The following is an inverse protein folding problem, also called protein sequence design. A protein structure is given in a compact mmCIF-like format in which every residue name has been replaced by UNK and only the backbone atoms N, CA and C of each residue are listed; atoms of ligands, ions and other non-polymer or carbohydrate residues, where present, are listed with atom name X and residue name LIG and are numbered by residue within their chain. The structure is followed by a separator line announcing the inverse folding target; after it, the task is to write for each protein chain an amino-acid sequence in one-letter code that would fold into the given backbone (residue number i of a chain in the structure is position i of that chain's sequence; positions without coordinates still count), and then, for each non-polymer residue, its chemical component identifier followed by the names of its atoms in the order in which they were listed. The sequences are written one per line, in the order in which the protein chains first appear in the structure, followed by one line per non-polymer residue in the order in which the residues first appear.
data_IF_228476631260
#
_entry.id   IF_228476631260
#
_cell.length_a   1.000
_cell.length_b   1.000
_cell.length_c   1.000
_cell.angle_alpha   90.00
_cell.angle_beta   90.00
_cell.angle_gamma   90.00
#
_symmetry.space_group_name_H-M   'P 1'
#
loop_
_entity.id
_entity.type
_entity.pdbx_description
1 polymer ?
#
# COMPACT_ATOMS: atom_id res chain seq x y z
N UNK A 1 -22.60 2.59 0.86
CA UNK A 1 -21.73 2.19 1.73
C UNK A 1 -20.49 2.69 2.39
N UNK A 2 -19.74 2.19 3.66
CA UNK A 2 -18.23 2.71 3.29
C UNK A 2 -17.36 2.42 2.69
N UNK A 3 -16.19 3.49 2.18
CA UNK A 3 -15.00 3.14 0.99
C UNK A 3 -14.09 1.73 1.57
N UNK A 4 -14.40 1.26 2.55
CA UNK A 4 -13.66 0.02 2.89
C UNK A 4 -13.58 -1.61 2.04
N UNK A 5 -14.94 -1.78 1.99
CA UNK A 5 -15.51 -2.55 1.16
C UNK A 5 -14.35 -2.89 -0.31
N UNK A 6 -14.33 -1.65 -0.56
CA UNK A 6 -13.75 -1.45 -2.36
C UNK A 6 -12.37 -2.43 -2.67
N UNK A 7 -11.62 -2.37 -1.28
CA UNK A 7 -10.39 -3.19 -1.66
C UNK A 7 -10.23 -4.58 -1.47
N UNK A 8 -11.60 -5.20 -0.99
CA UNK A 8 -11.83 -6.30 -0.52
C UNK A 8 -12.21 -7.36 -2.25
N UNK A 9 -13.06 -6.54 -3.35
CA UNK A 9 -13.29 -6.92 -4.30
C UNK A 9 -12.22 -8.07 -4.69
N UNK A 10 -12.10 -9.18 -4.90
CA UNK A 10 -11.70 -9.90 -5.49
C UNK A 10 -10.83 -9.47 -6.83
N UNK A 11 -9.78 -9.26 -7.27
CA UNK A 11 -9.17 -9.51 -8.38
C UNK A 11 -9.36 -10.59 -9.50
N UNK A 12 -9.68 -11.68 -9.11
CA UNK A 12 -10.15 -13.12 -9.57
C UNK A 12 -11.43 -12.69 -10.28
N UNK A 13 -12.19 -12.49 -9.28
CA UNK A 13 -13.87 -12.14 -10.00
C UNK A 13 -14.20 -11.11 -10.50
N UNK A 14 -13.59 -10.22 -10.33
CA UNK A 14 -13.61 -9.10 -11.20
C UNK A 14 -13.39 -9.10 -12.85
N UNK A 15 -11.86 -9.45 -12.87
CA UNK A 15 -11.63 -10.32 -13.94
C UNK A 15 -12.12 -11.43 -15.14
N UNK A 16 -12.64 -12.51 -14.00
CA UNK A 16 -13.51 -13.03 -14.94
C UNK A 16 -15.18 -12.60 -15.11
N UNK A 17 -15.45 -11.61 -14.60
CA UNK A 17 -16.33 -10.75 -15.05
C UNK A 17 -16.07 -10.26 -16.11
N UNK A 18 -14.78 -9.86 -16.52
CA UNK A 18 -14.18 -9.04 -17.76
C UNK A 18 -13.86 -10.08 -18.63
N UNK A 19 -14.34 -11.32 -18.52
CA UNK A 19 -14.18 -12.71 -19.48
C UNK A 19 -12.32 -13.26 -19.41
N UNK A 20 -11.56 -12.67 -18.78
CA UNK A 20 -10.26 -12.49 -18.21
C UNK A 20 -9.93 -13.92 -17.30
N UNK A 21 -9.31 -14.97 -18.06
CA UNK A 21 -9.09 -16.17 -17.24
C UNK A 21 -7.78 -16.25 -16.92
N UNK A 22 -7.53 -17.50 -16.03
CA UNK A 22 -5.75 -17.76 -15.96
C UNK A 22 -5.25 -18.88 -16.56
N UNK A 23 -4.25 -18.96 -17.10
CA UNK A 23 -3.73 -19.69 -18.46
C UNK A 23 -3.36 -20.44 -17.53
N UNK A 24 -3.05 -20.40 -15.89
CA UNK A 24 -2.46 -21.83 -15.28
C UNK A 24 -3.13 -21.15 -13.98
N UNK A 25 -3.63 -22.22 -12.92
CA UNK A 25 -4.16 -22.12 -11.87
C UNK A 25 -3.13 -22.88 -11.06
N UNK A 26 -3.28 -22.42 -9.79
CA UNK A 26 -2.40 -22.87 -8.75
C UNK A 26 -3.02 -22.45 -7.49
N UNK A 27 -2.76 -23.49 -6.05
CA UNK A 27 -3.14 -23.57 -4.48
C UNK A 27 -2.92 -21.72 -4.19
N UNK A 28 -3.56 -21.31 -4.61
CA UNK A 28 -3.80 -19.50 -3.96
C UNK A 28 -3.46 -18.23 -4.91
N UNK A 29 -3.09 -18.46 -6.09
CA UNK A 29 -3.03 -18.04 -7.21
C UNK A 29 -3.42 -18.51 -8.73
N UNK A 30 -3.50 -16.93 -9.60
CA UNK A 30 -3.79 -17.59 -10.90
C UNK A 30 -2.34 -16.98 -11.82
N UNK A 31 -1.58 -17.51 -12.57
CA UNK A 31 -1.27 -17.05 -14.03
C UNK A 31 -2.14 -16.64 -15.15
N UNK A 32 -2.14 -15.51 -15.52
CA UNK A 32 -3.02 -14.96 -16.57
C UNK A 32 -1.66 -14.04 -17.72
N UNK A 33 -2.04 -14.09 -18.55
CA UNK A 33 -1.80 -13.46 -20.14
C UNK A 33 -1.48 -12.00 -19.64
N UNK A 34 -1.19 -11.23 -19.64
CA UNK A 34 -0.71 -9.69 -19.37
C UNK A 34 -2.01 -8.81 -20.37
N UNK A 35 -3.04 -8.54 -19.31
CA UNK A 35 -4.17 -7.63 -20.01
C UNK A 35 -3.75 -6.70 -20.65
N UNK A 36 -2.32 -5.68 -20.61
CA UNK A 36 -1.68 -4.71 -20.99
C UNK A 36 -0.88 -5.05 -22.02
N UNK A 37 -0.52 -6.31 -22.58
CA UNK A 37 0.44 -6.29 -23.59
C UNK A 37 -0.28 -7.85 -23.93
N UNK A 38 -0.20 -7.66 -25.55
CA UNK A 38 0.03 -9.06 -25.91
C UNK A 38 1.27 -10.08 -25.53
N UNK A 39 0.97 -11.31 -25.82
CA UNK A 39 1.98 -12.19 -24.82
C UNK A 39 1.72 -13.81 -25.06
N UNK A 40 3.12 -14.23 -25.04
CA UNK A 40 2.29 -15.73 -25.85
C UNK A 40 2.60 -16.76 -24.05
N UNK A 41 3.49 -16.17 -23.36
CA UNK A 41 3.76 -16.96 -21.92
C UNK A 41 3.09 -16.04 -20.51
N UNK A 42 2.40 -16.49 -20.14
CA UNK A 42 1.74 -16.17 -18.55
C UNK A 42 2.67 -15.39 -17.78
N UNK A 43 2.61 -14.07 -17.38
CA UNK A 43 2.92 -13.53 -16.63
C UNK A 43 2.78 -12.46 -15.19
N UNK A 44 1.20 -12.36 -15.70
CA UNK A 44 0.82 -12.00 -14.81
C UNK A 44 -0.01 -12.16 -13.55
N UNK A 45 0.39 -12.44 -12.67
CA UNK A 45 0.26 -13.22 -11.18
C UNK A 45 -0.64 -12.30 -10.77
N UNK A 46 -1.97 -13.23 -10.31
CA UNK A 46 -3.14 -12.77 -9.45
C UNK A 46 -2.93 -13.91 -8.05
N UNK A 47 -2.58 -13.04 -7.16
CA UNK A 47 -2.62 -13.25 -5.50
C UNK A 47 -4.08 -13.76 -4.98
N UNK A 48 -4.92 -14.49 -4.62
CA UNK A 48 -5.89 -14.95 -4.03
C UNK A 48 -6.21 -14.48 -2.54
N UNK A 49 -5.34 -14.62 -1.93
CA UNK A 49 -4.74 -14.82 -0.47
C UNK A 49 -4.36 -13.19 -0.55
N UNK A 50 -3.52 -12.34 -0.90
CA UNK A 50 -3.01 -11.08 -0.61
C UNK A 50 -3.93 -9.90 -1.32
N UNK A 51 -5.26 -10.50 -2.30
CA UNK A 51 -5.84 -9.75 -3.46
C UNK A 51 -5.13 -9.00 -3.89
N UNK A 52 -4.02 -9.28 -4.41
CA UNK A 52 -3.08 -8.14 -4.91
C UNK A 52 -2.50 -8.73 -6.67
N UNK A 53 -2.57 -8.05 -7.81
CA UNK A 53 -1.19 -8.35 -8.81
C UNK A 53 0.06 -8.36 -9.02
N UNK A 54 0.79 -8.89 -9.55
CA UNK A 54 1.61 -8.66 -10.37
C UNK A 54 2.24 -8.88 -11.75
N UNK A 55 2.76 -8.39 -12.61
CA UNK A 55 2.95 -8.51 -13.70
C UNK A 55 4.74 -8.32 -13.64
N UNK A 56 5.02 -9.75 -13.86
CA UNK A 56 6.61 -10.40 -14.07
C UNK A 56 7.11 -9.55 -15.16
N UNK A 57 6.52 -9.04 -16.39
CA UNK A 57 6.85 -8.89 -17.94
C UNK A 57 6.90 -6.81 -17.79
N UNK A 58 6.63 -6.36 -16.89
CA UNK A 58 6.32 -4.96 -16.97
C UNK A 58 7.40 -4.22 -15.23
N UNK A 59 7.33 -5.34 -14.57
CA UNK A 59 7.63 -5.12 -12.80
C UNK A 59 6.41 -4.41 -12.06
N UNK A 60 5.30 -4.11 -12.55
CA UNK A 60 4.21 -3.34 -11.96
C UNK A 60 3.52 -4.12 -11.30
N UNK A 61 2.57 -3.60 -9.89
CA UNK A 61 1.48 -4.71 -9.29
C UNK A 61 0.73 -3.54 -8.85
N UNK A 62 -0.04 -4.54 -8.15
CA UNK A 62 -1.21 -3.53 -6.57
C UNK A 62 -2.37 -3.88 -6.30
N UNK A 63 -3.09 -2.86 -6.05
CA UNK A 63 -4.70 -3.32 -5.74
C UNK A 63 -5.75 -3.48 -6.96
N UNK A 64 -6.59 -3.99 -6.59
CA UNK A 64 -7.49 -4.24 -7.47
C UNK A 64 -7.98 -2.63 -8.12
N UNK A 65 -8.03 -1.83 -7.22
CA UNK A 65 -8.08 0.04 -7.65
C UNK A 65 -6.77 0.36 -8.60
N UNK A 66 -5.65 -0.25 -8.25
CA UNK A 66 -4.70 0.07 -8.76
C UNK A 66 -4.59 -0.41 -10.35
N UNK A 67 -5.23 -1.95 -10.27
CA UNK A 67 -5.57 -2.70 -11.71
C UNK A 67 -6.01 -1.72 -12.62
N UNK A 68 -7.59 -1.16 -11.69
CA UNK A 68 -8.80 -0.58 -12.45
C UNK A 68 -8.21 0.65 -13.23
N UNK A 69 -7.52 1.36 -12.55
CA UNK A 69 -7.04 2.67 -12.81
C UNK A 69 -6.05 2.77 -14.16
N UNK A 70 -5.13 1.00 -14.15
CA UNK A 70 -4.43 0.94 -15.00
C UNK A 70 -5.21 0.12 -16.40
N UNK A 71 -6.19 -0.69 -16.53
CA UNK A 71 -7.05 -1.21 -17.70
C UNK A 71 -7.75 -0.14 -18.63
N UNK A 72 -8.20 0.57 -17.33
CA UNK A 72 -9.13 1.70 -18.04
C UNK A 72 -8.53 2.99 -18.34
N UNK A 73 -7.58 3.14 -17.72
CA UNK A 73 -6.75 4.42 -17.95
C UNK A 73 -7.12 5.76 -17.49
N UNK A 74 -8.12 5.03 -16.21
CA UNK A 74 -8.97 6.46 -15.56
C UNK A 74 -8.23 6.51 -14.10
N UNK A 75 -8.35 8.13 -13.49
CA UNK A 75 -8.03 8.54 -12.32
C UNK A 75 -8.93 7.95 -11.03
N UNK A 76 -8.22 8.08 -9.86
CA UNK A 76 -8.85 6.82 -8.95
C UNK A 76 -9.64 7.04 -8.56
N UNK A 77 -10.96 8.52 -8.76
CA UNK A 77 -12.06 8.57 -8.36
C UNK A 77 -12.91 7.58 -9.79
N UNK A 78 -12.55 7.76 -10.83
CA UNK A 78 -13.43 6.71 -11.98
C UNK A 78 -13.14 5.35 -11.45
N UNK A 79 -11.78 4.75 -10.78
CA UNK A 79 -11.74 3.41 -10.61
C UNK A 79 -12.94 3.18 -9.26
N UNK A 80 -13.02 3.52 -8.45
CA UNK A 80 -13.61 3.48 -7.50
C UNK A 80 -15.33 3.56 -7.78
N UNK A 81 -15.62 4.52 -8.61
CA UNK A 81 -17.19 4.72 -9.40
C UNK A 81 -17.41 3.10 -9.83
N UNK A 82 -16.53 2.65 -10.81
CA UNK A 82 -16.81 1.64 -11.34
C UNK A 82 -16.75 0.48 -10.67
N UNK A 83 -16.17 -0.08 -9.28
CA UNK A 83 -15.61 -0.43 -8.55
C UNK A 83 -16.95 -0.76 -7.80
N UNK A 84 -17.80 0.29 -7.58
CA UNK A 84 -18.76 0.51 -6.54
C UNK A 84 -19.59 -0.46 -7.47
N UNK A 85 -20.06 -0.19 -9.28
CA UNK A 85 -20.89 -0.58 -9.25
C UNK A 85 -20.91 -1.93 -9.96
N UNK A 86 -19.46 -2.30 -10.14
CA UNK A 86 -19.35 -4.36 -9.82
C UNK A 86 -20.05 -5.02 -8.69
N UNK A 87 -19.48 -3.99 -7.65
CA UNK A 87 -20.72 -4.64 -6.59
C UNK A 87 -21.82 -4.84 -6.49
N UNK A 88 -22.51 -4.12 -7.10
CA UNK A 88 -24.14 -4.02 -7.62
C UNK A 88 -24.41 -4.40 -8.51
N UNK A 89 -23.27 -5.73 -9.48
CA UNK A 89 -23.87 -6.84 -10.10
C UNK A 89 -24.27 -8.38 -9.65
N UNK A 90 -25.40 -9.08 -9.68
CA UNK A 90 -25.77 -10.01 -9.18
C UNK A 90 -24.54 -11.07 -9.95
N UNK A 91 -23.85 -11.82 -9.52
CA UNK A 91 -22.91 -12.59 -9.58
C UNK A 91 -24.22 -13.64 -10.25
N UNK A 92 -24.02 -14.59 -11.19
CA UNK A 92 -24.95 -15.53 -11.77
C UNK A 92 -23.93 -16.76 -11.71
N UNK A 93 -24.27 -17.61 -10.73
CA UNK A 93 -23.36 -18.86 -10.47
C UNK A 93 -24.32 -19.61 -11.34
N UNK A 94 -23.05 -20.00 -12.68
CA UNK A 94 -23.21 -21.57 -13.22
C UNK A 94 -23.04 -22.74 -12.76
N UNK A 95 -23.75 -23.70 -12.11
CA UNK A 95 -23.53 -24.22 -11.36
C UNK A 95 -23.40 -25.63 -12.49
N UNK A 96 -21.87 -25.97 -12.27
CA UNK A 96 -21.52 -27.25 -13.34
C UNK A 96 -21.61 -28.36 -11.59
N UNK A 97 -22.23 -29.59 -11.83
CA UNK A 97 -21.98 -30.37 -10.59
C UNK A 97 -20.85 -31.15 -11.50
N UNK A 98 -19.71 -31.56 -10.42
CA UNK A 98 -19.08 -32.51 -10.36
C UNK A 98 -18.85 -32.78 -8.68
N UNK A 99 -19.46 -33.68 -8.19
CA UNK A 99 -19.58 -34.34 -7.15
C UNK A 99 -18.01 -35.04 -7.06
N UNK A 100 -17.16 -35.14 -6.12
CA UNK A 100 -16.40 -36.11 -5.62
C UNK A 100 -16.34 -35.95 -3.64
N UNK A 101 -17.16 -37.34 -3.17
CA UNK A 101 -17.09 -37.14 -1.81
C UNK A 101 -15.80 -37.08 -0.88
N UNK A 102 -15.29 -36.60 -0.01
CA UNK A 102 -14.64 -37.15 1.26
C UNK A 102 -15.29 -36.69 2.48
N UNK A 103 -16.14 -38.19 3.21
CA UNK A 103 -16.63 -37.86 4.33
C UNK A 103 -15.79 -38.16 5.47
N UNK A 104 -15.85 -37.85 6.41
CA UNK A 104 -15.37 -38.14 7.44
C UNK A 104 -15.83 -37.16 8.45
N UNK A 105 -17.19 -37.04 9.15
CA UNK A 105 -17.60 -36.85 10.32
C UNK A 105 -16.76 -37.56 11.48
N UNK A 106 -17.07 -36.84 12.63
CA UNK A 106 -17.68 -37.24 13.93
C UNK A 106 -17.47 -35.58 14.71
N UNK A 107 -18.51 -34.70 15.12
CA UNK A 107 -19.27 -35.20 16.59
C UNK A 107 -18.43 -34.59 17.38
N UNK A 108 -18.58 -34.13 18.45
CA UNK A 108 -20.09 -33.51 18.88
C UNK A 108 -20.34 -32.35 20.00
N UNK A 109 -21.00 -31.44 19.78
CA UNK A 109 -22.13 -30.81 21.15
C UNK A 109 -20.85 -30.49 22.69
N UNK A 110 -21.84 -29.00 22.59
CA UNK A 110 -22.41 -28.59 23.49
C UNK A 110 -22.34 -26.70 23.49
N UNK A 111 -23.45 -26.63 24.03
CA UNK A 111 -24.80 -25.92 23.68
C UNK A 111 -24.73 -24.26 24.91
N UNK A 112 -25.20 -23.49 24.18
CA UNK A 112 -25.94 -21.93 25.22
C UNK A 112 -25.29 -21.21 26.23
N UNK A 113 -25.76 -19.95 25.88
CA UNK A 113 -26.05 -18.62 26.33
C UNK A 113 -24.69 -17.51 26.07
N UNK A 114 -25.07 -16.74 25.62
CA UNK A 114 -26.19 -15.34 26.17
C UNK A 114 -25.35 -14.04 26.73
N UNK A 115 -25.77 -12.66 26.18
CA UNK A 115 -26.03 -11.31 26.43
C UNK A 115 -24.99 -10.81 26.31
N UNK A 116 -24.86 -9.47 25.60
CA UNK A 116 -24.59 -8.03 25.67
C UNK A 116 -23.19 -7.55 26.56
N UNK A 117 -22.21 -6.66 26.41
CA UNK A 117 -22.17 -5.60 25.94
C UNK A 117 -20.54 -5.04 25.90
N UNK A 118 -20.82 -4.20 24.90
CA UNK A 118 -19.49 -2.89 25.23
C UNK A 118 -18.95 -3.18 24.34
N UNK A 119 -18.94 -2.34 22.94
CA UNK A 119 -17.67 -2.04 22.01
C UNK A 119 -16.64 -1.26 22.86
N UNK A 120 -15.51 -1.82 22.86
CA UNK A 120 -13.64 -0.83 22.73
C UNK A 120 -13.24 -1.68 21.62
N UNK A 121 -13.80 -1.27 20.17
CA UNK A 121 -12.97 -1.43 19.25
C UNK A 121 -11.67 -0.20 18.83
N UNK A 122 -11.20 -0.69 19.52
CA UNK A 122 -9.59 -0.03 19.70
C UNK A 122 -9.28 -0.53 18.40
N UNK A 123 -8.90 0.26 17.18
CA UNK A 123 -8.50 -0.12 16.22
C UNK A 123 -6.70 -0.61 16.20
N UNK A 124 -6.85 -2.04 16.30
CA UNK A 124 -5.48 -2.23 16.16
C UNK A 124 -5.61 -3.00 14.77
N UNK A 125 -4.43 -2.96 13.67
CA UNK A 125 -3.68 -3.64 12.68
C UNK A 125 -3.32 -4.73 13.25
N UNK A 126 -3.86 -5.84 13.40
CA UNK A 126 -3.46 -7.16 13.72
C UNK A 126 -3.27 -7.38 11.56
N UNK A 127 -1.85 -7.88 11.81
CA UNK A 127 -0.69 -8.24 11.15
C UNK A 127 -0.02 -8.86 12.03
N UNK A 128 0.00 -10.28 12.17
CA UNK A 128 0.55 -11.35 12.53
C UNK A 128 2.06 -11.14 13.01
N UNK A 129 2.40 -11.84 14.40
CA UNK A 129 3.25 -11.70 15.20
C UNK A 129 4.43 -12.70 14.93
N UNK A 130 4.01 -13.53 13.49
CA UNK A 130 4.95 -14.80 13.47
C UNK A 130 5.65 -14.84 12.20
N UNK A 131 6.53 -13.45 11.88
CA UNK A 131 7.44 -13.38 11.01
C UNK A 131 8.26 -12.36 11.04
N UNK A 132 9.24 -12.31 12.25
CA UNK A 132 10.32 -11.12 13.44
C UNK A 132 10.92 -11.52 11.75
N UNK A 133 11.64 -10.92 10.71
CA UNK A 133 12.61 -10.90 10.40
C UNK A 133 12.52 -9.09 10.08
N UNK A 134 12.94 -8.80 11.71
CA UNK A 134 12.55 -7.22 11.63
C UNK A 134 13.67 -6.13 10.61
N UNK A 135 12.89 -5.20 10.48
CA UNK A 135 13.94 -4.37 10.31
C UNK A 135 14.76 -3.73 11.06
N UNK A 136 16.06 -3.22 11.18
CA UNK A 136 16.91 -3.08 12.62
C UNK A 136 17.61 -1.65 11.79
N UNK A 137 17.49 -1.01 12.29
CA UNK A 137 18.28 0.60 12.17
C UNK A 137 19.71 0.57 12.68
N UNK A 138 20.90 0.40 11.78
CA UNK A 138 22.38 0.41 12.10
C UNK A 138 22.64 1.75 12.30
N UNK A 139 22.21 2.37 11.40
CA UNK A 139 22.99 3.93 11.54
C UNK A 139 21.98 4.74 10.71
N UNK A 140 22.26 6.10 11.15
CA UNK A 140 21.45 7.32 10.51
C UNK A 140 22.75 8.30 10.61
N UNK A 141 22.65 8.95 9.30
CA UNK A 141 23.39 9.52 8.57
C UNK A 141 22.74 10.88 8.23
N UNK A 142 23.63 12.46 7.40
CA UNK A 142 23.38 13.40 6.53
C UNK A 142 22.88 12.55 5.39
N UNK A 143 21.92 13.28 4.57
CA UNK A 143 21.85 12.08 3.57
C UNK A 143 22.55 12.78 2.02
N UNK A 144 23.42 11.77 2.08
CA UNK A 144 24.43 11.92 1.24
C UNK A 144 24.77 10.99 -0.03
N UNK A 145 24.68 10.19 0.24
CA UNK A 145 24.63 8.90 -0.85
C UNK A 145 23.96 9.17 -2.22
N UNK A 146 24.97 9.21 -2.98
CA UNK A 146 24.71 9.56 -4.41
C UNK A 146 23.58 8.92 -5.10
N UNK A 147 23.23 7.31 -5.26
CA UNK A 147 22.18 6.72 -5.15
C UNK A 147 20.85 7.17 -4.91
N UNK A 148 20.61 7.87 -3.61
CA UNK A 148 19.61 8.07 -2.96
C UNK A 148 19.34 9.55 -3.09
N UNK A 149 20.26 10.47 -3.58
CA UNK A 149 20.21 11.59 -4.05
C UNK A 149 19.79 11.54 -5.45
N UNK A 150 20.26 10.93 -6.42
CA UNK A 150 20.18 10.17 -7.80
C UNK A 150 18.31 10.08 -7.91
N UNK A 151 17.70 9.40 -7.07
CA UNK A 151 16.40 9.14 -6.66
C UNK A 151 15.70 10.23 -6.89
N UNK A 152 16.14 10.80 -5.60
CA UNK A 152 15.30 11.80 -5.37
C UNK A 152 14.87 12.90 -6.31
N UNK A 153 16.37 13.32 -6.60
CA UNK A 153 16.68 14.12 -8.44
C UNK A 153 15.00 13.46 -9.60
N UNK A 154 15.36 12.02 -9.73
CA UNK A 154 14.38 11.23 -10.92
C UNK A 154 13.09 11.68 -10.24
N UNK A 155 12.37 11.75 -9.00
CA UNK A 155 11.01 12.40 -8.30
C UNK A 155 10.93 13.54 -8.38
N UNK A 156 11.76 14.38 -9.04
CA UNK A 156 11.59 15.96 -9.19
C UNK A 156 11.37 16.50 -7.36
N UNK A 157 12.10 16.17 -6.50
CA UNK A 157 12.32 16.61 -5.09
C UNK A 157 13.76 17.65 -4.79
N UNK A 158 13.47 18.58 -4.67
CA UNK A 158 14.21 19.53 -4.07
C UNK A 158 15.25 18.83 -2.92
N UNK A 159 17.10 18.44 -3.57
CA UNK A 159 17.90 18.09 -2.37
C UNK A 159 17.88 18.73 -1.63
N UNK A 160 17.57 20.14 -0.98
CA UNK A 160 17.85 20.92 0.30
C UNK A 160 16.78 20.44 0.59
N UNK A 161 15.82 20.38 0.54
CA UNK A 161 14.49 20.55 1.31
C UNK A 161 14.51 18.83 1.46
N UNK A 162 15.20 17.76 1.04
CA UNK A 162 15.29 16.00 1.42
C UNK A 162 16.32 16.15 2.43
N UNK A 163 17.54 17.00 2.30
CA UNK A 163 18.57 17.07 3.58
C UNK A 163 18.05 17.34 4.95
N UNK A 164 17.08 18.77 4.64
CA UNK A 164 16.34 19.24 5.68
C UNK A 164 15.24 18.36 6.06
N UNK A 165 14.38 17.12 5.59
CA UNK A 165 13.56 16.51 6.49
C UNK A 165 13.90 15.07 6.66
N UNK A 166 14.76 14.41 5.56
CA UNK A 166 15.44 13.26 5.44
C UNK A 166 16.75 13.15 6.06
N UNK A 167 16.83 12.00 6.38
CA UNK A 167 18.51 10.91 6.90
C UNK A 167 18.48 10.12 5.68
N UNK A 168 19.85 9.56 5.54
CA UNK A 168 20.34 8.13 5.38
C UNK A 168 20.24 7.48 6.24
N UNK A 169 19.20 6.20 6.01
CA UNK A 169 19.53 5.15 7.37
C UNK A 169 19.72 4.03 6.28
N UNK A 170 20.52 3.67 7.38
CA UNK A 170 21.61 1.82 7.09
C UNK A 170 20.55 1.11 7.79
N UNK A 171 19.95 0.16 7.11
CA UNK A 171 19.47 -1.25 8.02
C UNK A 171 19.75 -2.57 7.73
N UNK A 172 19.39 -3.47 8.44
CA UNK A 172 19.77 -5.12 8.44
C UNK A 172 18.10 -4.80 8.69
N UNK A 173 18.16 -6.20 7.09
CA UNK A 173 16.90 -7.23 7.67
C UNK A 173 17.66 -8.53 7.13
N UNK A 174 17.00 -9.84 7.43
CA UNK A 174 17.86 -11.17 6.88
C UNK A 174 18.61 -11.57 7.00
N UNK A 175 19.80 -10.60 7.80
CA UNK A 175 20.97 -10.98 7.68
C UNK A 175 22.15 -9.70 6.83
N UNK A 176 21.13 -9.19 5.59
CA UNK A 176 21.64 -8.30 5.02
C UNK A 176 21.56 -7.05 5.36
N UNK A 177 22.66 -6.13 4.71
CA UNK A 177 22.70 -4.71 5.22
C UNK A 177 22.55 -4.17 4.01
N UNK A 178 21.04 -2.71 4.36
CA UNK A 178 20.61 -2.01 3.02
C UNK A 178 20.71 -0.74 3.58
N UNK A 179 20.39 0.68 2.50
CA UNK A 179 20.45 2.13 2.60
C UNK A 179 19.45 2.56 1.85
N UNK A 180 18.18 3.19 2.77
CA UNK A 180 17.52 3.96 2.41
C UNK A 180 17.36 5.59 2.56
N UNK A 181 16.67 6.64 2.05
CA UNK A 181 15.84 7.42 2.45
C UNK A 181 15.11 7.26 3.94
N UNK A 182 15.22 8.11 4.85
CA UNK A 182 14.30 7.96 6.42
C UNK A 182 13.55 8.94 6.48
N UNK A 183 12.57 8.52 6.78
CA UNK A 183 11.70 10.11 7.17
C UNK A 183 10.92 9.73 8.62
N UNK A 184 11.22 10.22 9.77
CA UNK A 184 11.25 9.76 10.80
C UNK A 184 9.91 10.51 11.44
N UNK A 185 8.97 9.55 12.01
CA UNK A 185 7.63 9.28 12.82
C UNK A 185 7.75 10.06 13.95
N UNK A 186 6.80 10.30 14.64
CA UNK A 186 6.60 11.09 15.93
C UNK A 186 6.96 9.99 17.08
N UNK A 187 7.22 8.35 17.05
CA UNK A 187 7.53 7.36 17.98
C UNK A 187 8.75 7.24 17.51
N UNK A 188 9.35 7.94 16.84
CA UNK A 188 11.14 7.83 16.90
C UNK A 188 11.67 6.44 15.68
N UNK A 189 10.81 5.62 14.93
CA UNK A 189 10.64 4.78 13.85
C UNK A 189 11.08 6.13 12.82
N UNK A 190 11.12 5.18 11.80
CA UNK A 190 11.10 5.87 10.11
C UNK A 190 10.47 5.23 9.09
N UNK A 191 9.59 5.85 8.10
CA UNK A 191 9.89 5.31 7.27
C UNK A 191 10.51 5.52 6.30
N UNK A 192 10.99 4.31 5.26
CA UNK A 192 12.20 4.25 4.67
C UNK A 192 11.67 3.76 2.92
N UNK A 193 12.77 4.48 2.02
CA UNK A 193 12.18 4.33 0.83
C UNK A 193 13.47 4.27 -0.01
N UNK A 194 13.79 3.81 -0.96
CA UNK A 194 14.79 3.60 -1.96
C UNK A 194 14.10 3.24 -3.46
N UNK A 195 14.54 3.23 -4.71
CA UNK A 195 14.04 3.09 -5.53
C UNK A 195 13.40 0.86 -5.21
N UNK A 196 13.73 0.77 -4.85
CA UNK A 196 13.29 -1.15 -5.07
C UNK A 196 12.42 -1.15 -3.46
N UNK A 197 12.63 -0.64 -2.66
CA UNK A 197 11.96 -0.82 -1.62
C UNK A 197 11.11 0.76 -0.79
N UNK A 198 9.88 0.07 -0.46
CA UNK A 198 9.32 1.20 0.65
C UNK A 198 8.88 0.36 1.65
N UNK A 199 9.10 0.87 3.15
CA UNK A 199 8.94 0.17 4.29
C UNK A 199 9.06 0.94 5.47
N UNK A 200 8.99 0.06 6.85
CA UNK A 200 8.82 1.05 7.82
C UNK A 200 10.00 0.45 9.12
N UNK A 201 10.97 1.31 9.33
CA UNK A 201 11.83 0.82 10.29
C UNK A 201 10.82 1.33 11.98
N UNK A 202 11.14 0.04 12.58
CA UNK A 202 9.90 0.31 14.04
C UNK A 202 10.21 1.08 14.75
N UNK A 203 9.64 1.88 15.98
CA UNK A 203 8.13 2.08 15.82
C UNK A 203 7.25 2.35 14.42
N UNK A 204 5.95 1.88 14.21
CA UNK A 204 5.54 2.82 13.45
C UNK A 204 4.66 3.95 14.07
N UNK A 205 4.56 4.75 13.31
CA UNK A 205 4.15 6.09 13.48
C UNK A 205 3.47 7.34 12.43
N UNK A 206 2.23 7.64 13.06
CA UNK A 206 2.64 9.32 11.95
C UNK A 206 3.62 9.84 11.77
N UNK A 207 3.52 11.55 11.19
CA UNK A 207 4.62 12.48 11.45
C UNK A 207 3.48 13.51 11.82
N UNK A 208 4.02 14.51 12.57
CA UNK A 208 2.90 15.82 12.92
C UNK A 208 4.09 17.01 12.64
N UNK A 209 3.83 17.54 11.85
CA UNK A 209 4.90 18.46 11.63
C UNK A 209 3.69 19.73 12.12
N UNK A 210 3.48 20.46 13.30
CA UNK A 210 3.30 21.05 14.16
C UNK A 210 3.62 22.67 13.77
N UNK A 211 2.88 23.45 13.95
CA UNK A 211 3.42 25.01 13.78
C UNK A 211 3.19 25.62 15.68
N UNK A 212 3.70 26.46 15.46
CA UNK A 212 3.80 27.41 17.03
C UNK A 212 2.51 27.44 17.75
N UNK A 213 1.68 28.13 16.96
CA UNK A 213 0.12 28.37 17.22
C UNK A 213 -0.41 27.76 16.36
N UNK A 214 -1.99 27.32 17.03
CA UNK A 214 -3.11 26.78 16.70
C UNK A 214 -3.53 27.04 15.47
N UNK A 215 -3.71 25.99 13.95
CA UNK A 215 -3.78 26.82 13.03
C UNK A 215 -5.06 25.82 12.76
N UNK A 216 -5.65 26.93 12.08
CA UNK A 216 -7.50 26.34 11.81
C UNK A 216 -7.31 25.28 10.40
N UNK A 217 -6.38 25.00 9.57
CA UNK A 217 -6.13 24.26 7.97
C UNK A 217 -5.20 23.17 8.74
N UNK A 218 -5.23 21.77 8.21
CA UNK A 218 -4.27 20.50 8.40
C UNK A 218 -4.62 20.43 6.82
N UNK A 219 -2.74 20.19 6.15
CA UNK A 219 -2.58 19.09 5.11
C UNK A 219 -2.79 17.59 5.74
N UNK A 220 -3.14 16.74 5.56
CA UNK A 220 -2.96 15.55 5.53
C UNK A 220 -2.00 14.35 4.33
N UNK A 221 -1.22 13.99 4.37
CA UNK A 221 -0.39 13.34 3.25
C UNK A 221 -0.20 12.29 3.60
N UNK A 222 -0.78 10.71 2.12
CA UNK A 222 -0.29 9.20 2.45
C UNK A 222 0.84 8.98 2.89
N UNK A 223 2.02 9.34 2.43
CA UNK A 223 3.55 9.89 2.77
C UNK A 223 4.40 10.54 2.45
N UNK A 224 5.64 10.68 2.76
CA UNK A 224 5.98 11.73 3.43
C UNK A 224 6.77 12.42 1.84
N UNK A 225 6.80 11.22 0.47
CA UNK A 225 6.97 11.73 -0.17
C UNK A 225 6.28 12.81 -1.15
N UNK A 226 4.53 12.62 -0.61
CA UNK A 226 3.88 13.65 -1.12
C UNK A 226 4.04 15.00 -0.33
N UNK A 227 4.27 14.65 1.04
CA UNK A 227 4.75 15.95 1.51
C UNK A 227 6.13 16.50 0.98
N UNK A 228 7.14 15.78 0.70
CA UNK A 228 8.43 16.80 0.19
C UNK A 228 8.15 17.26 -1.68
N UNK A 229 6.98 16.60 -2.23
CA UNK A 229 6.62 17.23 -3.55
C UNK A 229 6.04 18.54 -3.23
N UNK A 230 4.73 19.02 -2.25
CA UNK A 230 4.54 19.78 -2.17
C UNK A 230 5.77 20.90 -1.70
N UNK A 231 6.19 20.64 -0.86
CA UNK A 231 7.61 21.36 -0.13
C UNK A 231 8.22 21.83 -1.55
N UNK A 232 8.07 20.95 -2.68
CA UNK A 232 9.22 21.22 -3.67
C UNK A 232 8.74 22.06 -4.52
N UNK A 233 6.89 21.64 -4.73
CA UNK A 233 6.35 22.96 -5.68
C UNK A 233 6.23 24.32 -4.66
N UNK A 234 6.14 24.39 -3.78
CA UNK A 234 6.04 25.81 -2.95
C UNK A 234 7.40 26.76 -3.35
N UNK A 235 8.37 26.14 -2.99
CA UNK A 235 9.32 26.71 -3.05
C UNK A 235 9.59 26.98 -4.80
N UNK A 236 8.92 25.98 -5.67
CA UNK A 236 9.74 26.62 -6.87
C UNK A 236 8.63 27.94 -7.46
N UNK A 237 7.35 27.78 -7.02
CA UNK A 237 6.41 28.37 -7.66
C UNK A 237 6.40 29.82 -6.29
N UNK A 238 6.54 29.98 -5.07
CA UNK A 238 6.75 31.20 -4.32
C UNK A 238 8.15 31.04 -3.62
N UNK A 239 8.95 31.09 -4.01
CA UNK A 239 10.46 31.31 -3.34
C UNK A 239 10.47 32.50 -2.09
N UNK A 240 10.09 33.28 -2.10
CA UNK A 240 9.46 34.50 -1.08
C UNK A 240 8.97 34.08 0.44
N UNK A 241 8.21 32.89 -0.01
CA UNK A 241 7.18 32.27 1.47
C UNK A 241 7.43 30.48 1.08
N UNK A 242 8.68 30.11 1.33
CA UNK A 242 8.53 28.79 1.20
C UNK A 242 7.87 27.83 2.04
N UNK A 243 7.78 28.58 3.11
CA UNK A 243 7.63 27.79 4.49
C UNK A 243 5.78 28.82 5.00
N UNK A 244 4.73 28.40 4.53
CA UNK A 244 3.67 28.46 5.03
C UNK A 244 3.69 27.94 6.36
N UNK A 245 3.45 29.14 7.54
CA UNK A 245 3.02 28.44 9.06
C UNK A 245 1.60 28.29 8.95
N UNK A 246 0.49 28.61 8.08
CA UNK A 246 -0.93 28.77 8.29
C UNK A 246 -1.31 27.51 8.44
N UNK A 247 -0.53 26.30 8.09
CA UNK A 247 -1.39 25.04 8.42
C UNK A 247 -0.47 24.07 8.85
N UNK A 248 -0.93 22.77 10.11
CA UNK A 248 0.00 21.70 10.35
C UNK A 248 -0.32 20.65 9.07
N UNK A 249 0.66 19.82 9.02
CA UNK A 249 0.95 18.72 8.30
C UNK A 249 1.02 17.94 9.03
N UNK A 250 0.25 16.68 8.94
CA UNK A 250 -0.28 15.30 8.96
C UNK A 250 0.39 14.21 8.11
N UNK A 251 1.73 13.39 8.13
CA UNK A 251 1.98 12.42 7.27
C UNK A 251 1.23 11.17 7.93
N UNK A 252 0.55 10.28 7.34
CA UNK A 252 0.35 9.11 7.46
C UNK A 252 0.75 8.16 7.70
N UNK A 253 2.05 7.98 6.92
CA UNK A 253 3.23 7.50 7.00
C UNK A 253 2.64 5.70 6.51
N UNK A 254 1.85 6.26 5.55
CA UNK A 254 1.05 5.01 5.57
C UNK A 254 2.08 3.91 4.12
N UNK A 255 2.80 3.27 4.49
CA UNK A 255 4.00 2.17 3.97
C UNK A 255 2.78 1.41 2.70
#
# INVERSE_FOLDING_TARGET
MQSDNIKNIPIRDYLKNQGTYPAKEYSGYGMYRSPFRDERTPSFKVDYHLNLWHDFGSGEGGSIIDLVMKLDRCPFIDAIEQLRNFSFMPVKEEQHSLKLDYFCARHSSNKFGSALTDRNSSFSFHRNPEKNNGIILIEEKSLEHPRLLEYLQSRKIDLTIAREHCREVHYQTGGREYFAIGFANDAGGYEIRNPYFKGCIAPKDITHIRQDDRKETCFLFEGFMDYLSLLTIRQQLNPEYPSSNWHDNIILNST
#
